data_IF_221915285542
#
_entry.id   IF_221915285542
#
_cell.length_a   1.000
_cell.length_b   1.000
_cell.length_c   1.000
_cell.angle_alpha   90.00
_cell.angle_beta   90.00
_cell.angle_gamma   90.00
#
_symmetry.space_group_name_H-M   'P 1'
#
loop_
_entity.id
_entity.type
_entity.pdbx_description
1 polymer ?
#
# COMPACT_ATOMS: atom_id res chain seq x y z
N UNK A 1 2.48 -12.37 -3.65
CA UNK A 1 3.83 -12.26 -4.55
C UNK A 1 3.59 -10.94 -5.37
N UNK A 2 4.86 -11.16 -5.60
CA UNK A 2 5.48 -9.57 -5.77
C UNK A 2 5.63 -9.73 -7.84
N UNK A 3 5.12 -8.85 -8.49
CA UNK A 3 5.34 -9.10 -10.09
C UNK A 3 6.40 -7.76 -10.89
N UNK A 4 6.75 -8.38 -11.72
CA UNK A 4 7.98 -7.59 -12.21
C UNK A 4 7.72 -6.21 -12.15
N UNK A 5 8.97 -5.71 -12.45
CA UNK A 5 9.15 -4.00 -11.96
C UNK A 5 8.38 -3.48 -10.87
N UNK A 6 8.14 -4.08 -9.48
CA UNK A 6 7.83 -3.05 -8.42
C UNK A 6 8.57 -2.82 -7.86
N UNK A 7 8.86 -1.53 -6.87
CA UNK A 7 9.66 -0.69 -6.28
C UNK A 7 9.08 -0.52 -4.86
N UNK A 8 9.78 -0.94 -4.12
CA UNK A 8 9.32 -1.66 -2.47
C UNK A 8 10.43 -0.64 -1.85
N UNK A 9 9.96 0.27 -1.29
CA UNK A 9 10.69 1.27 -0.54
C UNK A 9 11.04 0.69 0.82
N UNK A 10 12.04 1.25 1.44
CA UNK A 10 13.43 0.31 2.80
C UNK A 10 11.98 0.45 3.85
N UNK A 11 12.19 -0.17 4.89
CA UNK A 11 11.32 -0.63 5.95
C UNK A 11 10.02 -0.96 5.82
N UNK A 12 9.17 -0.72 4.60
CA UNK A 12 8.32 -1.63 4.05
C UNK A 12 7.81 -3.16 4.60
N UNK A 13 6.71 -3.27 5.03
CA UNK A 13 6.64 -4.45 5.35
C UNK A 13 5.28 -4.91 4.54
N UNK A 14 5.35 -6.28 3.85
CA UNK A 14 4.63 -6.80 2.99
C UNK A 14 3.73 -8.08 3.63
N UNK A 15 2.69 -7.93 3.92
CA UNK A 15 2.43 -9.53 4.83
C UNK A 15 1.59 -10.60 3.92
N UNK A 16 2.03 -11.55 3.38
CA UNK A 16 1.35 -12.56 2.97
C UNK A 16 -0.36 -12.41 3.56
N UNK A 17 -1.01 -12.71 2.26
CA UNK A 17 -1.25 -12.90 0.80
C UNK A 17 -1.36 -11.40 0.10
N UNK A 18 -0.28 -10.59 0.10
CA UNK A 18 -0.57 -9.44 -0.07
C UNK A 18 -0.28 -10.00 -2.00
N UNK A 19 -0.90 -9.77 -3.39
CA UNK A 19 -0.49 -9.87 -3.96
C UNK A 19 -0.05 -8.58 -4.86
N UNK A 20 0.94 -7.79 -5.13
CA UNK A 20 1.30 -6.97 -5.62
C UNK A 20 1.99 -6.72 -7.33
N UNK A 21 1.20 -6.63 -8.18
CA UNK A 21 0.75 -6.46 -9.57
C UNK A 21 1.86 -5.20 -10.23
N UNK A 22 2.36 -5.81 -11.41
CA UNK A 22 3.42 -5.54 -12.37
C UNK A 22 3.38 -3.61 -11.71
N UNK A 23 4.41 -3.51 -11.88
CA UNK A 23 5.29 -1.53 -12.18
C UNK A 23 4.64 -0.63 -10.93
N UNK A 24 3.67 -1.63 -10.01
CA UNK A 24 3.14 -1.04 -8.78
C UNK A 24 4.62 -0.15 -7.75
N UNK A 25 4.29 0.85 -7.27
CA UNK A 25 5.70 1.43 -6.49
C UNK A 25 4.86 1.94 -4.92
N UNK A 26 5.52 1.19 -3.76
CA UNK A 26 5.28 1.30 -2.07
C UNK A 26 6.56 2.24 -2.18
N UNK A 27 6.17 3.36 -1.23
CA UNK A 27 7.00 3.79 -0.75
C UNK A 27 7.31 3.50 0.67
N UNK A 28 8.55 3.97 1.32
CA UNK A 28 9.03 4.00 2.85
C UNK A 28 7.88 3.81 3.93
N UNK A 29 8.79 2.69 5.03
CA UNK A 29 8.16 2.73 6.02
C UNK A 29 6.74 2.17 6.01
N UNK A 30 6.17 1.17 4.77
CA UNK A 30 5.01 1.17 4.17
C UNK A 30 4.35 -0.04 5.74
N UNK A 31 2.55 -0.33 5.60
CA UNK A 31 2.50 -1.64 6.51
C UNK A 31 1.69 -1.68 5.65
N UNK A 32 1.75 -3.28 5.02
CA UNK A 32 0.92 -3.74 4.22
C UNK A 32 0.36 -5.04 3.84
N UNK A 33 -1.26 -4.66 4.27
CA UNK A 33 -1.94 -6.13 5.14
C UNK A 33 -2.85 -6.40 3.76
N UNK A 34 -3.09 -5.44 2.27
CA UNK A 34 -3.73 -5.63 1.32
C UNK A 34 -4.07 -6.89 0.65
N UNK A 35 -5.26 -7.35 -0.24
CA UNK A 35 -5.38 -8.55 -0.80
C UNK A 35 -4.83 -8.66 -2.05
N UNK A 36 -5.19 -7.34 -2.94
CA UNK A 36 -3.93 -6.76 -4.22
C UNK A 36 -3.70 -4.92 -4.22
N UNK A 37 -2.87 -4.93 -5.19
CA UNK A 37 -2.45 -3.98 -5.11
C UNK A 37 -2.27 -3.66 -7.40
N UNK A 38 -3.01 -3.18 -7.50
CA UNK A 38 -3.43 -3.08 -8.33
C UNK A 38 -1.91 -2.60 -10.11
N UNK A 39 -1.96 -3.03 -10.74
CA UNK A 39 -1.00 -2.40 -11.57
C UNK A 39 -0.52 -0.82 -12.16
N UNK A 40 0.71 -0.42 -11.54
CA UNK A 40 1.06 0.88 -12.20
C UNK A 40 0.72 1.82 -10.76
N UNK A 41 0.14 1.33 -9.51
CA UNK A 41 -0.56 2.07 -8.40
C UNK A 41 0.91 2.40 -7.53
N UNK A 42 0.52 3.89 -7.30
CA UNK A 42 1.40 4.31 -5.94
C UNK A 42 1.25 4.70 -4.65
N UNK A 43 1.82 3.09 -3.79
CA UNK A 43 1.52 3.76 -2.39
C UNK A 43 2.44 5.04 -1.83
N UNK A 44 2.26 5.87 -1.11
CA UNK A 44 2.75 7.06 -0.74
C UNK A 44 3.58 5.99 1.24
N UNK A 45 4.71 7.46 0.94
CA UNK A 45 5.50 6.87 2.28
C UNK A 45 4.37 6.67 3.32
N UNK A 46 5.06 5.88 4.11
CA UNK A 46 4.56 5.71 5.50
C UNK A 46 2.57 5.26 5.79
N UNK A 47 2.23 4.89 4.40
CA UNK A 47 1.09 4.29 4.45
C UNK A 47 0.55 3.46 4.95
N UNK A 48 -0.54 2.83 5.69
CA UNK A 48 -0.86 1.46 5.68
C UNK A 48 -1.75 1.20 5.30
N UNK A 49 -2.29 -0.21 4.63
CA UNK A 49 -3.23 -0.73 4.03
C UNK A 49 -3.41 -1.78 4.93
N UNK A 50 -4.81 -1.93 5.21
CA UNK A 50 -5.31 -3.01 6.09
C UNK A 50 -5.61 -4.35 5.87
N UNK A 51 -6.51 -4.80 6.23
CA UNK A 51 -6.21 -6.55 6.08
C UNK A 51 -7.74 -6.51 4.62
N UNK A 52 -7.23 -7.09 4.01
CA UNK A 52 -8.59 -7.59 2.65
C UNK A 52 -8.86 -6.47 2.02
N UNK A 53 -7.97 -5.48 1.97
CA UNK A 53 -7.94 -4.20 0.95
C UNK A 53 -7.66 -4.87 -0.39
N UNK A 54 -8.51 -4.21 -1.29
CA UNK A 54 -8.25 -4.14 -3.04
C UNK A 54 -7.93 -2.64 -3.00
N UNK A 55 -6.56 -2.13 -3.59
CA UNK A 55 -5.79 -1.18 -4.12
C UNK A 55 -6.22 -0.74 -5.25
N UNK A 56 -6.90 0.18 -5.89
CA UNK A 56 -7.17 0.50 -7.31
C UNK A 56 -6.63 1.59 -7.64
N UNK A 57 -6.18 2.57 -6.71
CA UNK A 57 -6.18 3.79 -6.87
C UNK A 57 -4.91 3.90 -6.19
N UNK A 58 -3.96 5.55 -6.37
CA UNK A 58 -3.10 5.70 -6.09
C UNK A 58 -3.06 6.04 -4.47
N UNK A 59 -2.68 5.71 -3.34
CA UNK A 59 -2.88 5.89 -1.90
C UNK A 59 -1.89 7.18 -1.35
N UNK A 60 -2.29 8.09 -0.48
CA UNK A 60 -1.31 9.21 -0.29
C UNK A 60 -0.85 8.56 0.71
N UNK A 61 0.73 9.39 1.39
CA UNK A 61 1.37 9.37 2.17
C UNK A 61 0.75 9.40 3.33
N UNK A 62 1.60 8.84 4.31
CA UNK A 62 0.60 8.54 6.02
C UNK A 62 -0.39 8.73 6.12
N UNK A 63 -1.61 8.33 5.33
CA UNK A 63 -2.30 7.88 5.83
C UNK A 63 -2.63 5.91 6.33
N UNK A 64 -3.77 5.76 6.57
CA UNK A 64 -4.36 4.51 6.70
C UNK A 64 -6.14 4.14 5.74
N UNK A 65 -5.49 3.63 4.99
CA UNK A 65 -6.34 2.96 3.81
C UNK A 65 -7.55 1.55 4.14
N UNK A 66 -8.46 1.11 3.85
CA UNK A 66 -8.77 -0.12 3.96
C UNK A 66 -10.09 0.28 2.75
N UNK A 67 -10.51 -1.04 2.54
CA UNK A 67 -11.77 -1.59 1.79
C UNK A 67 -11.44 -2.04 0.25
N UNK A 68 -12.74 -2.47 -0.41
CA UNK A 68 -12.80 -2.80 -1.70
C UNK A 68 -13.78 -1.96 -2.46
N UNK A 69 -13.12 -0.73 -3.18
CA UNK A 69 -12.11 -0.14 -2.88
C UNK A 69 -11.03 0.55 -2.28
N UNK A 70 -10.14 0.31 -2.08
CA UNK A 70 -9.22 0.48 -0.85
C UNK A 70 -9.38 2.47 -0.72
N UNK A 71 -9.82 2.93 0.40
CA UNK A 71 -10.15 4.68 0.42
C UNK A 71 -9.25 5.27 1.81
N UNK A 72 -8.32 6.13 2.04
CA UNK A 72 -7.97 6.62 2.90
C UNK A 72 -8.62 6.49 3.88
N UNK A 73 -9.35 6.50 5.37
CA UNK A 73 -9.64 6.59 6.58
C UNK A 73 -9.32 7.70 7.49
N UNK A 74 -8.06 7.84 7.76
CA UNK A 74 -7.12 8.95 8.57
C UNK A 74 -5.71 8.68 8.35
N UNK A 75 -5.30 9.72 9.22
CA UNK A 75 -3.94 9.82 9.04
C UNK A 75 -3.04 8.69 10.00
N UNK A 76 -2.28 7.80 9.87
CA UNK A 76 -1.62 7.16 10.11
C UNK A 76 -0.91 7.85 11.09
N UNK A 77 -0.07 8.42 11.02
CA UNK A 77 0.45 9.14 12.73
C UNK A 77 0.31 10.75 12.52
N UNK A 78 0.07 11.32 13.52
CA UNK A 78 -0.57 12.44 13.76
C UNK A 78 1.03 13.68 13.78
N UNK A 79 1.33 14.62 13.24
CA UNK A 79 2.48 15.55 12.89
C UNK A 79 2.07 16.44 14.40
N UNK A 80 3.67 16.38 14.75
CA UNK A 80 3.96 17.04 15.87
C UNK A 80 3.74 18.62 15.92
#
# INVERSE_FOLDING_TARGET
>A
HIAHNCVIGKNSMILVPTSVSGSAEIGEDCHIAADIIRNQVKIGDRAMLGLGSVVVKDIPENVIAYGNPARPVRKRFEEA
#
